data_IF_044587600668
#
_entry.id   IF_044587600668
#
_cell.length_a   1.000
_cell.length_b   1.000
_cell.length_c   1.000
_cell.angle_alpha   90.00
_cell.angle_beta   90.00
_cell.angle_gamma   90.00
#
_symmetry.space_group_name_H-M   'P 1'
#
loop_
_entity.id
_entity.type
_entity.pdbx_description
1 polymer ?
#
# COMPACT_ATOMS: atom_id res chain seq x y z
N UNK A 1 -7.74 7.73 3.11
CA UNK A 1 -7.02 8.14 1.75
C UNK A 1 -5.75 7.70 1.97
N UNK A 2 -5.46 6.68 1.21
CA UNK A 2 -4.14 6.01 1.10
C UNK A 2 -2.70 6.33 1.28
N UNK A 3 -1.90 5.57 2.47
CA UNK A 3 -0.81 6.28 2.62
C UNK A 3 0.16 6.69 2.08
N UNK A 4 0.43 8.38 2.05
CA UNK A 4 1.03 9.09 0.95
C UNK A 4 2.64 8.82 1.27
N UNK A 5 3.13 7.92 1.86
CA UNK A 5 4.54 7.76 2.10
C UNK A 5 5.37 6.73 1.68
N UNK A 6 4.56 5.66 1.07
CA UNK A 6 4.89 4.56 0.70
C UNK A 6 5.33 4.48 -1.01
N UNK A 7 6.54 4.21 -1.27
CA UNK A 7 6.71 4.36 -2.98
C UNK A 7 6.80 3.19 -3.38
N UNK A 8 6.41 3.01 -4.71
CA UNK A 8 6.09 1.68 -5.26
C UNK A 8 5.36 0.71 -4.75
N UNK A 9 4.07 1.18 -4.49
CA UNK A 9 3.11 -0.15 -3.77
C UNK A 9 2.40 -0.47 -5.18
N UNK A 10 1.77 -2.10 -5.14
CA UNK A 10 1.14 -2.08 -5.73
C UNK A 10 -0.19 -1.88 -5.00
N UNK A 11 -0.91 -1.24 -5.10
CA UNK A 11 -2.11 -0.38 -4.63
C UNK A 11 -3.75 -1.55 -5.19
N UNK A 12 -3.15 -2.77 -4.88
CA UNK A 12 -4.50 -3.70 -5.60
C UNK A 12 -5.20 -4.08 -3.76
N UNK A 13 -6.51 -3.98 -4.03
CA UNK A 13 -7.25 -3.68 -2.93
C UNK A 13 -7.14 -4.99 -2.84
N UNK A 14 -7.63 -5.22 -1.25
CA UNK A 14 -7.68 -7.06 -1.02
C UNK A 14 -8.72 -7.24 -1.02
N UNK A 15 -9.35 -8.61 -1.56
CA UNK A 15 -10.99 -8.79 -2.06
C UNK A 15 -11.53 -8.98 -0.27
N UNK A 16 -10.29 -9.13 0.84
CA UNK A 16 -10.93 -9.19 2.24
C UNK A 16 -11.00 -7.83 2.95
N UNK A 17 -10.30 -6.93 2.30
CA UNK A 17 -10.21 -5.91 2.99
C UNK A 17 -11.60 -5.18 2.35
N UNK A 18 -11.57 -5.30 1.49
CA UNK A 18 -13.21 -4.60 1.17
C UNK A 18 -14.25 -5.50 1.56
N UNK A 19 -14.27 -6.80 1.65
CA UNK A 19 -15.30 -8.11 2.46
C UNK A 19 -15.15 -7.05 3.93
N UNK A 20 -14.43 -6.71 4.56
CA UNK A 20 -14.12 -6.25 6.21
C UNK A 20 -14.66 -4.72 5.67
N UNK A 21 -14.03 -4.03 4.97
CA UNK A 21 -14.98 -2.86 4.72
C UNK A 21 -16.51 -3.15 5.06
N UNK A 22 -16.99 -3.47 4.02
CA UNK A 22 -18.59 -3.77 3.63
C UNK A 22 -18.95 -4.46 4.46
N UNK A 23 -19.08 -5.11 5.63
CA UNK A 23 -19.19 -5.34 6.82
C UNK A 23 -19.47 -4.36 7.60
N UNK A 24 -17.97 -3.74 7.64
CA UNK A 24 -18.06 -2.55 8.88
C UNK A 24 -18.91 -1.57 8.13
N UNK A 25 -19.50 -0.91 7.01
CA UNK A 25 -20.29 -0.06 6.57
C UNK A 25 -21.23 -0.08 7.32
N UNK A 26 -21.64 -2.08 6.62
CA UNK A 26 -23.26 -2.64 6.99
C UNK A 26 -23.54 -2.22 8.77
N UNK A 27 -22.43 -3.15 8.95
CA UNK A 27 -22.51 -2.60 10.80
C UNK A 27 -23.33 -1.32 11.18
N UNK A 28 -22.36 -0.40 10.66
CA UNK A 28 -22.70 1.14 11.25
C UNK A 28 -23.60 1.60 11.12
N UNK A 29 -23.91 1.13 9.79
CA UNK A 29 -25.42 1.83 8.95
C UNK A 29 -26.63 0.98 10.01
N UNK A 30 -26.37 -0.26 10.72
CA UNK A 30 -27.52 -0.71 11.26
C UNK A 30 -27.39 -0.35 12.95
N UNK A 31 -26.31 0.01 13.19
CA UNK A 31 -25.95 1.15 14.87
C UNK A 31 -26.60 2.53 14.48
N UNK A 32 -26.12 3.11 13.68
CA UNK A 32 -26.87 4.03 13.32
C UNK A 32 -28.41 4.49 12.69
N UNK A 33 -28.99 3.78 12.53
CA UNK A 33 -30.47 3.53 11.83
C UNK A 33 -31.23 4.09 12.43
N UNK A 34 -32.17 5.13 11.73
CA UNK A 34 -33.63 5.52 12.73
C UNK A 34 -34.52 4.74 12.83
N UNK A 35 -34.53 3.53 12.05
CA UNK A 35 -36.08 2.69 12.37
C UNK A 35 -35.46 1.90 13.54
N UNK A 36 -36.84 2.45 14.72
CA UNK A 36 -37.15 2.09 16.12
C UNK A 36 -37.13 0.36 16.08
N UNK A 37 -37.32 0.01 14.87
CA UNK A 37 -37.66 -1.81 14.92
C UNK A 37 -36.29 -2.36 15.03
N UNK A 38 -35.13 -1.52 14.13
CA UNK A 38 -33.87 -1.92 14.13
C UNK A 38 -33.30 -1.63 15.26
N UNK A 39 -32.83 -0.66 16.01
CA UNK A 39 -32.57 -0.22 16.95
C UNK A 39 -33.09 -1.10 18.18
N UNK A 40 -34.44 -1.97 17.91
CA UNK A 40 -34.94 -2.66 19.24
C UNK A 40 -34.20 -3.93 18.78
N UNK A 41 -33.97 -4.60 17.96
CA UNK A 41 -33.91 -6.19 17.37
C UNK A 41 -31.75 -6.16 17.37
N UNK A 42 -31.64 -4.97 17.36
CA UNK A 42 -29.92 -5.27 16.83
C UNK A 42 -29.24 -6.32 16.55
N UNK A 43 -29.67 -6.32 15.12
CA UNK A 43 -29.45 -7.55 14.21
C UNK A 43 -27.68 -7.89 14.48
N UNK A 44 -27.14 -9.33 14.90
CA UNK A 44 -25.64 -9.50 15.25
C UNK A 44 -25.42 -9.53 13.73
N UNK A 45 -24.29 -9.28 12.65
CA UNK A 45 -23.82 -9.37 11.31
C UNK A 45 -23.11 -10.78 12.05
N UNK A 46 -23.67 -12.03 10.75
CA UNK A 46 -22.87 -13.38 10.76
C UNK A 46 -22.06 -13.18 9.70
N UNK A 47 -20.79 -12.83 10.51
CA UNK A 47 -18.95 -12.50 9.79
C UNK A 47 -18.63 -13.64 9.68
N UNK A 48 -17.49 -14.25 9.35
CA UNK A 48 -16.91 -15.40 9.09
C UNK A 48 -16.15 -15.72 10.20
N UNK A 49 -15.29 -16.46 10.21
CA UNK A 49 -14.21 -17.01 11.81
C UNK A 49 -13.12 -16.15 11.43
N UNK A 50 -12.63 -15.57 10.13
CA UNK A 50 -11.42 -14.95 9.97
C UNK A 50 -12.01 -13.31 10.24
N UNK A 51 -13.03 -12.96 10.26
CA UNK A 51 -13.48 -11.45 10.23
C UNK A 51 -13.91 -11.27 11.54
N UNK A 52 -13.68 -10.67 12.28
CA UNK A 52 -14.84 -10.18 13.49
C UNK A 52 -14.57 -8.54 13.59
N UNK A 53 -16.03 -8.04 12.69
CA UNK A 53 -16.25 -6.97 12.38
C UNK A 53 -16.54 -5.98 13.62
N UNK A 54 -17.52 -6.24 14.48
CA UNK A 54 -17.33 -5.67 15.97
C UNK A 54 -16.16 -5.11 16.60
N UNK A 55 -15.70 -6.09 16.54
CA UNK A 55 -14.05 -5.54 17.03
C UNK A 55 -13.74 -4.51 16.70
N UNK A 56 -13.33 -4.92 15.23
CA UNK A 56 -12.71 -3.99 14.39
C UNK A 56 -13.19 -2.65 14.12
N UNK A 57 -14.76 -2.65 14.40
CA UNK A 57 -15.47 -1.01 14.53
C UNK A 57 -14.94 -1.17 15.83
N UNK A 58 -14.98 -1.28 16.97
CA UNK A 58 -14.67 -0.72 18.37
C UNK A 58 -13.11 0.02 18.07
N UNK A 59 -12.66 -1.16 17.78
CA UNK A 59 -11.04 -0.33 17.70
C UNK A 59 -10.90 0.36 16.55
N UNK A 60 -11.45 0.77 15.69
CA UNK A 60 -11.52 2.00 15.25
C UNK A 60 -12.25 3.22 16.04
N UNK A 61 -13.14 3.33 16.82
CA UNK A 61 -13.91 3.90 17.23
C UNK A 61 -12.79 4.23 18.34
N UNK A 62 -12.24 3.42 19.08
CA UNK A 62 -10.92 3.08 20.24
C UNK A 62 -9.87 4.55 20.02
N UNK A 63 -9.73 4.25 18.21
CA UNK A 63 -8.43 4.71 17.67
C UNK A 63 -9.10 6.35 17.53
N UNK A 64 -10.16 6.71 17.34
CA UNK A 64 -10.53 8.06 17.39
C UNK A 64 -10.31 8.81 18.49
N UNK A 65 -10.51 7.83 18.93
CA UNK A 65 -11.06 8.60 20.70
C UNK A 65 -9.66 9.04 21.30
N UNK A 66 -8.19 8.18 21.06
CA UNK A 66 -7.19 8.36 21.88
C UNK A 66 -6.75 9.76 20.52
N UNK A 67 -7.10 9.69 19.17
CA UNK A 67 -6.67 10.41 17.93
C UNK A 67 -7.10 11.98 18.76
N UNK A 68 -8.30 11.86 19.29
CA UNK A 68 -9.04 13.41 19.84
C UNK A 68 -8.35 13.81 20.79
N UNK A 69 -8.11 12.55 22.38
CA UNK A 69 -7.21 13.18 23.41
C UNK A 69 -5.86 13.94 22.51
N UNK A 70 -5.00 12.94 21.86
CA UNK A 70 -3.65 13.54 21.33
C UNK A 70 -3.72 15.07 21.00
N UNK A 71 -4.70 15.09 20.26
CA UNK A 71 -4.60 16.46 19.59
C UNK A 71 -4.09 16.34 18.18
N UNK A 72 -4.39 17.86 17.90
CA UNK A 72 -3.73 17.82 16.15
C UNK A 72 -2.02 17.63 16.62
N UNK A 73 -1.19 17.19 15.81
CA UNK A 73 0.17 17.21 15.84
C UNK A 73 0.55 17.63 14.72
N UNK A 74 1.78 17.89 14.79
CA UNK A 74 2.59 19.12 13.26
C UNK A 74 2.62 17.99 12.50
N UNK A 75 1.94 17.07 11.52
CA UNK A 75 2.60 16.41 10.74
C UNK A 75 3.31 16.47 9.23
N UNK A 76 3.18 18.50 9.15
CA UNK A 76 4.50 18.85 7.95
C UNK A 76 4.92 19.78 8.57
N UNK A 77 6.27 20.40 7.76
CA UNK A 77 6.99 21.60 7.67
C UNK A 77 5.92 23.04 7.47
N UNK A 78 4.52 22.95 7.65
CA UNK A 78 3.14 23.99 7.04
C UNK A 78 3.18 24.55 8.74
N UNK A 79 3.56 23.61 9.62
CA UNK A 79 3.19 23.60 11.22
C UNK A 79 2.11 23.80 11.40
N UNK A 80 1.59 23.99 12.98
CA UNK A 80 0.15 23.50 13.71
C UNK A 80 -1.13 24.49 12.97
N UNK A 81 -2.14 23.69 13.20
CA UNK A 81 -3.20 24.80 12.72
C UNK A 81 -3.38 24.86 10.72
N UNK A 82 -2.36 24.52 10.13
CA UNK A 82 -2.47 24.65 9.13
C UNK A 82 -3.37 23.72 8.04
N UNK A 83 -4.06 22.73 9.26
CA UNK A 83 -5.25 21.45 8.78
C UNK A 83 -6.17 21.73 9.54
N UNK A 84 -7.73 21.25 8.75
CA UNK A 84 -8.80 21.62 9.28
C UNK A 84 -8.82 19.82 10.18
N UNK A 85 -8.41 19.70 11.71
CA UNK A 85 -8.89 18.51 12.37
C UNK A 85 -10.38 18.15 12.20
N UNK A 86 -10.86 16.86 11.70
CA UNK A 86 -12.14 16.10 11.89
C UNK A 86 -12.01 15.63 13.25
N UNK A 87 -12.85 16.26 14.34
CA UNK A 87 -13.21 15.19 15.34
C UNK A 87 -14.00 14.06 15.21
N UNK A 88 -14.07 12.77 15.95
CA UNK A 88 -15.08 11.98 15.96
C UNK A 88 -16.40 12.01 16.54
N UNK A 89 -16.20 12.72 17.62
CA UNK A 89 -17.03 13.48 18.52
C UNK A 89 -18.11 14.73 17.69
N UNK A 90 -17.24 15.77 16.74
CA UNK A 90 -17.92 16.64 16.09
C UNK A 90 -18.77 16.15 14.55
N UNK A 91 -18.30 14.99 14.22
CA UNK A 91 -18.68 14.12 12.86
C UNK A 91 -20.15 13.61 12.55
N UNK A 92 -21.12 14.01 11.88
CA UNK A 92 -22.45 13.36 10.84
C UNK A 92 -22.18 11.72 10.91
N UNK A 93 -23.21 11.27 11.10
CA UNK A 93 -23.42 9.71 11.30
C UNK A 93 -22.86 9.20 9.78
N UNK A 94 -23.26 9.60 8.56
CA UNK A 94 -22.32 9.29 6.93
C UNK A 94 -20.60 9.11 7.50
N UNK A 95 -20.71 10.73 7.55
CA UNK A 95 -19.07 10.98 7.77
C UNK A 95 -18.06 10.21 8.77
N UNK A 96 -19.11 9.47 9.88
CA UNK A 96 -18.63 8.69 10.98
C UNK A 96 -18.20 7.77 10.10
N UNK A 97 -19.27 7.09 9.57
CA UNK A 97 -19.01 5.75 8.64
C UNK A 97 -17.78 5.63 8.01
N UNK A 98 -17.42 7.14 7.02
CA UNK A 98 -16.39 6.89 6.13
C UNK A 98 -14.94 7.03 6.90
N UNK A 99 -15.20 7.75 8.20
CA UNK A 99 -13.75 7.57 9.08
C UNK A 99 -13.54 6.24 9.32
N UNK A 100 -14.33 5.58 10.10
CA UNK A 100 -14.55 4.12 10.23
C UNK A 100 -13.94 3.32 9.47
N UNK A 101 -14.28 3.27 8.03
CA UNK A 101 -13.76 2.54 7.11
C UNK A 101 -12.58 2.80 6.51
N UNK A 102 -12.15 4.03 6.56
CA UNK A 102 -10.59 4.68 6.45
C UNK A 102 -9.62 4.35 7.34
N UNK A 103 -10.10 4.36 8.54
CA UNK A 103 -9.03 3.78 9.78
C UNK A 103 -8.93 1.92 9.17
N UNK A 104 -9.88 1.44 9.31
CA UNK A 104 -9.95 -0.30 8.87
C UNK A 104 -8.77 -0.17 7.87
N UNK A 105 -8.65 0.32 6.94
CA UNK A 105 -8.55 0.81 5.76
C UNK A 105 -6.66 0.96 6.11
N UNK A 106 -6.43 1.74 6.71
CA UNK A 106 -5.02 1.80 7.50
C UNK A 106 -4.78 1.25 8.38
N UNK A 107 -5.04 0.61 9.06
CA UNK A 107 -4.77 -0.58 9.81
C UNK A 107 -4.77 -1.39 8.98
N UNK A 108 -5.06 -1.63 8.11
CA UNK A 108 -5.22 -2.88 7.16
C UNK A 108 -3.61 -2.54 6.14
N UNK A 109 -3.82 -1.82 5.98
CA UNK A 109 -2.44 -0.96 4.84
C UNK A 109 -1.15 -0.73 5.80
N UNK A 110 -1.17 -0.31 7.17
CA UNK A 110 -0.29 -0.69 8.31
C UNK A 110 0.25 -2.25 8.46
N UNK A 111 -0.78 -3.02 8.80
CA UNK A 111 -0.10 -4.62 8.83
C UNK A 111 0.85 -5.22 7.68
N UNK A 112 0.24 -4.51 6.37
CA UNK A 112 0.52 -4.87 5.63
C UNK A 112 2.30 -4.38 5.22
N UNK A 113 2.43 -3.16 5.53
CA UNK A 113 3.63 -2.44 5.30
C UNK A 113 4.73 -3.03 6.73
N UNK A 114 4.25 -3.32 7.58
CA UNK A 114 4.94 -3.81 8.99
C UNK A 114 5.58 -5.12 8.29
N UNK A 115 4.68 -6.35 7.64
CA UNK A 115 5.30 -7.41 7.06
C UNK A 115 6.07 -7.14 6.21
N UNK A 116 6.14 -6.21 4.86
CA UNK A 116 7.15 -5.69 4.14
C UNK A 116 8.48 -5.18 4.37
N UNK A 117 8.60 -4.40 5.60
CA UNK A 117 9.47 -4.06 6.56
C UNK A 117 10.48 -5.57 7.18
N UNK A 118 9.82 -6.48 7.31
CA UNK A 118 10.55 -7.66 7.92
C UNK A 118 10.80 -8.44 6.58
N UNK A 119 10.45 -7.65 5.41
CA UNK A 119 10.79 -9.00 4.63
C UNK A 119 11.96 -7.90 3.65
N UNK A 120 13.46 -8.34 3.68
CA UNK A 120 14.99 -7.44 3.37
C UNK A 120 15.47 -8.23 1.85
N UNK A 121 14.18 -8.60 1.57
CA UNK A 121 14.39 -8.71 -0.10
C UNK A 121 13.11 -8.26 -0.91
N UNK A 122 11.81 -9.07 -0.65
CA UNK A 122 11.12 -8.36 -1.56
C UNK A 122 10.11 -7.18 -0.99
N UNK A 123 10.62 -7.10 0.44
CA UNK A 123 9.94 -5.15 1.09
C UNK A 123 11.11 -4.21 0.84
N UNK A 124 12.33 -4.66 0.12
CA UNK A 124 13.16 -3.06 -0.68
C UNK A 124 12.19 -1.83 -0.47
N UNK A 125 11.35 -1.90 -1.56
CA UNK A 125 10.46 -0.99 -1.91
C UNK A 125 10.07 -0.16 -0.73
N UNK A 126 9.93 -0.74 0.49
CA UNK A 126 9.70 0.64 1.78
C UNK A 126 11.12 1.64 2.25
N UNK A 127 11.96 1.13 1.32
CA UNK A 127 13.36 1.50 1.60
C UNK A 127 13.59 2.73 0.47
N UNK A 128 13.27 3.13 -0.58
CA UNK A 128 13.04 3.55 -1.39
C UNK A 128 12.41 5.03 -1.58
N UNK A 129 12.83 5.83 -1.26
CA UNK A 129 12.39 7.37 -0.95
C UNK A 129 12.78 8.49 -2.38
N UNK A 130 12.97 7.82 -3.06
CA UNK A 130 12.77 8.84 -4.42
C UNK A 130 11.75 8.01 -5.54
N UNK A 131 11.18 6.78 -5.01
CA UNK A 131 10.46 5.96 -6.04
C UNK A 131 9.12 6.91 -6.13
N UNK A 132 8.35 7.17 -7.71
CA UNK A 132 6.80 8.21 -7.58
C UNK A 132 6.04 6.35 -7.07
N UNK A 133 4.93 6.99 -6.05
CA UNK A 133 4.10 6.03 -5.86
C UNK A 133 3.06 5.74 -7.57
N UNK A 134 2.80 4.68 -7.43
CA UNK A 134 2.32 4.15 -8.57
C UNK A 134 0.64 3.42 -7.80
N UNK A 135 -0.27 4.06 -8.29
CA UNK A 135 -1.78 3.43 -7.78
C UNK A 135 -2.08 2.70 -9.30
N UNK A 136 -2.47 1.47 -8.79
CA UNK A 136 -3.28 0.33 -10.11
C UNK A 136 -4.15 0.01 -9.86
N UNK A 137 -5.15 0.53 -10.76
CA UNK A 137 -6.77 -0.05 -10.61
C UNK A 137 -7.20 -1.54 -10.83
N UNK A 138 -7.89 -1.84 -10.56
CA UNK A 138 -8.51 -3.60 -11.41
C UNK A 138 -8.28 -3.31 -12.71
N UNK A 139 -9.26 -2.18 -12.72
CA UNK A 139 -9.32 -1.43 -14.28
C UNK A 139 -7.60 -1.26 -15.47
N UNK A 140 -6.83 -1.13 -14.93
CA UNK A 140 -5.80 -0.73 -15.41
C UNK A 140 -5.07 -2.39 -15.91
N UNK A 141 -5.24 -3.14 -14.79
CA UNK A 141 -5.04 -4.47 -14.91
C UNK A 141 -5.50 -5.02 -16.25
N UNK A 142 -6.78 -5.18 -15.99
CA UNK A 142 -7.24 -5.73 -17.36
C UNK A 142 -7.21 -5.39 -18.57
N UNK A 143 -6.76 -3.98 -18.62
CA UNK A 143 -6.31 -3.19 -20.25
C UNK A 143 -4.64 -3.21 -20.35
N UNK A 144 -4.19 -3.94 -19.40
CA UNK A 144 -2.41 -3.81 -19.39
C UNK A 144 -1.84 -5.29 -20.18
N UNK A 145 -1.43 -4.97 -20.90
CA UNK A 145 -0.19 -6.08 -21.76
C UNK A 145 -0.05 -6.95 -20.72
N UNK A 146 0.46 -8.33 -20.23
CA UNK A 146 0.61 -9.37 -19.47
C UNK A 146 2.02 -9.14 -19.08
N UNK A 147 3.12 -8.56 -20.07
CA UNK A 147 4.31 -8.29 -19.90
C UNK A 147 4.80 -7.60 -19.03
N UNK A 148 3.80 -6.09 -19.17
CA UNK A 148 4.26 -4.76 -18.43
C UNK A 148 3.18 -5.22 -17.11
N UNK A 149 2.48 -5.79 -16.93
CA UNK A 149 2.16 -6.38 -15.54
C UNK A 149 2.65 -7.19 -14.75
N UNK A 150 3.38 -8.22 -15.66
CA UNK A 150 4.79 -8.72 -14.83
C UNK A 150 5.70 -7.97 -14.56
N UNK A 151 6.20 -6.77 -15.34
CA UNK A 151 7.20 -5.93 -14.93
C UNK A 151 7.19 -5.51 -13.73
N UNK A 152 5.80 -4.85 -13.85
CA UNK A 152 5.32 -3.89 -12.63
C UNK A 152 5.44 -4.81 -11.09
N UNK A 153 4.96 -6.00 -11.09
CA UNK A 153 4.43 -6.85 -9.68
C UNK A 153 6.43 -7.26 -9.47
N UNK A 154 7.19 -7.71 -10.93
CA UNK A 154 8.62 -8.05 -10.04
C UNK A 154 9.09 -6.73 -9.67
N UNK A 155 8.71 -5.52 -10.41
CA UNK A 155 9.76 -4.64 -9.55
C UNK A 155 9.80 -4.12 -8.42
N UNK A 156 8.20 -4.39 -8.15
CA UNK A 156 7.57 -3.86 -6.48
C UNK A 156 8.35 -5.01 -5.49
N UNK A 157 8.31 -6.25 -6.00
CA UNK A 157 8.99 -7.14 -5.06
C UNK A 157 11.02 -7.55 -5.23
N UNK A 158 11.46 -6.48 -5.98
CA UNK A 158 12.34 -6.98 -6.42
C UNK A 158 12.74 -8.37 -6.97
N UNK A 159 12.48 -8.51 -7.73
CA UNK A 159 12.23 -9.73 -8.59
C UNK A 159 12.38 -9.38 -10.34
N UNK A 160 13.33 -8.33 -10.14
CA UNK A 160 14.01 -8.28 -11.74
C UNK A 160 15.13 -9.14 -12.07
N UNK A 161 15.92 -9.14 -13.15
CA UNK A 161 16.99 -9.69 -13.14
C UNK A 161 18.29 -8.29 -12.99
N UNK A 162 18.18 -7.46 -11.75
CA UNK A 162 19.04 -7.56 -11.97
C UNK A 162 20.71 -7.58 -11.68
N UNK A 163 22.03 -7.18 -11.88
CA UNK A 163 22.65 -8.44 -11.14
C UNK A 163 23.32 -7.97 -9.96
N UNK A 164 22.49 -7.48 -9.19
CA UNK A 164 22.83 -8.40 -7.58
C UNK A 164 21.50 -9.03 -7.26
N UNK A 165 20.54 -9.33 -8.06
CA UNK A 165 19.83 -10.82 -8.26
C UNK A 165 20.45 -11.52 -8.73
N UNK A 166 21.20 -11.32 -9.99
CA UNK A 166 21.10 -12.79 -10.47
C UNK A 166 22.50 -13.38 -9.88
N UNK A 167 23.54 -12.33 -9.03
CA UNK A 167 24.07 -13.05 -7.89
C UNK A 167 23.44 -13.94 -7.16
N UNK A 168 22.32 -13.74 -6.57
CA UNK A 168 21.66 -14.21 -5.41
C UNK A 168 21.09 -15.88 -6.18
N UNK A 169 21.06 -15.27 -7.69
CA UNK A 169 20.55 -16.38 -8.35
C UNK A 169 21.20 -18.01 -8.43
N UNK A 170 22.88 -17.02 -8.42
CA UNK A 170 23.74 -18.21 -8.77
C UNK A 170 23.98 -18.26 -10.63
N UNK A 171 23.97 -17.16 -10.97
CA UNK A 171 24.07 -16.99 -12.47
C UNK A 171 24.72 -15.91 -12.78
N UNK A 172 25.33 -15.50 -11.83
CA UNK A 172 26.33 -14.53 -12.23
C UNK A 172 27.22 -13.95 -10.97
N UNK A 173 28.38 -13.61 -11.07
CA UNK A 173 29.70 -13.85 -9.93
C UNK A 173 29.31 -12.40 -9.49
N UNK A 174 29.79 -11.17 -10.44
CA UNK A 174 29.44 -9.91 -9.98
C UNK A 174 28.37 -9.03 -10.26
N UNK A 175 28.31 -8.40 -8.38
CA UNK A 175 26.84 -7.33 -8.25
C UNK A 175 26.86 -6.11 -9.42
N UNK A 176 27.97 -5.94 -10.05
CA UNK A 176 28.18 -4.59 -10.53
C UNK A 176 27.39 -3.96 -11.64
N UNK A 177 27.35 -2.45 -11.43
CA UNK A 177 26.49 -2.15 -12.48
C UNK A 177 27.65 -1.59 -13.85
N UNK A 178 26.96 -2.33 -15.00
CA UNK A 178 28.07 -1.88 -16.29
C UNK A 178 28.60 -0.54 -16.69
N UNK A 179 27.52 0.21 -16.78
CA UNK A 179 27.51 1.69 -16.87
C UNK A 179 28.54 2.26 -15.45
N UNK A 180 28.17 2.13 -14.15
CA UNK A 180 28.76 2.83 -13.13
C UNK A 180 29.61 2.35 -12.29
N UNK A 181 29.96 1.16 -12.23
CA UNK A 181 30.49 0.31 -11.93
C UNK A 181 29.93 -0.04 -9.90
N UNK A 182 28.62 0.93 -9.59
CA UNK A 182 28.39 0.56 -7.99
C UNK A 182 27.33 -0.55 -8.03
N UNK A 183 27.07 -0.94 -7.34
CA UNK A 183 26.00 -2.28 -6.81
C UNK A 183 24.31 -2.12 -7.49
N UNK A 184 24.75 -3.34 -8.45
CA UNK A 184 23.23 -3.29 -9.81
C UNK A 184 22.39 -3.41 -9.16
N UNK A 185 21.04 -3.07 -8.11
CA UNK A 185 19.87 -3.19 -7.61
C UNK A 185 18.88 -2.62 -8.52
N UNK A 186 17.44 -3.43 -8.26
CA UNK A 186 16.46 -3.32 -8.93
C UNK A 186 16.36 -1.62 -9.10
N UNK A 187 16.39 -1.03 -7.67
CA UNK A 187 16.28 0.33 -7.65
C UNK A 187 17.27 1.57 -8.30
N UNK A 188 18.81 0.96 -8.62
CA UNK A 188 19.80 1.09 -9.19
C UNK A 188 19.36 0.88 -10.65
N UNK A 189 18.72 0.16 -11.26
CA UNK A 189 18.57 0.23 -12.55
C UNK A 189 17.04 0.85 -12.88
N UNK A 190 16.10 1.07 -12.06
CA UNK A 190 15.23 2.26 -12.99
C UNK A 190 15.20 3.17 -12.04
N UNK A 191 15.68 3.84 -11.13
CA UNK A 191 15.84 5.29 -10.92
C UNK A 191 17.08 5.53 -10.78
N UNK A 192 17.98 5.09 -9.54
CA UNK A 192 19.19 5.59 -9.08
C UNK A 192 20.65 5.40 -9.94
N UNK A 193 20.78 5.33 -11.08
CA UNK A 193 22.02 5.16 -11.74
C UNK A 193 22.32 6.36 -12.19
N UNK A 194 23.08 7.41 -11.97
CA UNK A 194 23.94 7.98 -12.10
C UNK A 194 24.07 8.38 -13.83
N UNK A 195 24.85 7.69 -14.42
CA UNK A 195 25.03 7.77 -15.76
C UNK A 195 23.83 7.34 -16.44
N UNK A 196 23.11 6.97 -16.45
CA UNK A 196 21.70 6.27 -16.55
C UNK A 196 21.27 7.85 -17.00
N UNK A 197 20.79 8.09 -15.99
CA UNK A 197 19.83 9.38 -15.74
C UNK A 197 20.95 10.78 -16.49
N UNK A 198 22.17 10.95 -16.31
CA UNK A 198 22.83 11.60 -17.38
C UNK A 198 22.63 11.63 -19.14
N UNK A 199 22.47 10.77 -18.93
CA UNK A 199 22.62 10.17 -20.65
C UNK A 199 20.97 9.77 -21.03
N UNK A 200 20.13 10.00 -20.16
CA UNK A 200 18.78 9.62 -20.62
C UNK A 200 18.47 8.23 -21.14
N UNK A 201 19.37 7.49 -20.65
CA UNK A 201 19.24 6.09 -21.49
C UNK A 201 18.92 5.38 -20.04
N UNK A 202 17.61 5.07 -19.72
CA UNK A 202 17.19 3.70 -18.51
C UNK A 202 17.28 2.60 -19.30
N UNK A 203 17.34 2.51 -21.02
CA UNK A 203 17.17 1.37 -21.30
C UNK A 203 17.72 0.28 -20.78
N UNK A 204 19.52 0.30 -20.52
CA UNK A 204 20.34 -0.59 -20.66
C UNK A 204 20.04 -1.75 -19.51
N UNK A 205 19.43 -1.54 -18.24
CA UNK A 205 18.98 -2.84 -17.25
C UNK A 205 17.68 -3.07 -18.06
N UNK A 206 16.51 -2.41 -18.69
CA UNK A 206 15.97 -3.30 -19.27
C UNK A 206 15.57 -4.11 -20.60
N UNK A 207 16.93 -3.67 -21.10
CA UNK A 207 17.10 -4.90 -21.83
C UNK A 207 17.20 -6.02 -21.62
N UNK A 208 18.34 -6.17 -20.56
CA UNK A 208 18.26 -7.97 -20.05
C UNK A 208 17.07 -8.20 -19.45
N UNK A 209 16.37 -7.89 -19.10
CA UNK A 209 15.06 -8.09 -18.40
C UNK A 209 14.33 -9.09 -19.79
N UNK A 210 14.01 -8.70 -20.70
CA UNK A 210 13.37 -9.04 -21.93
C UNK A 210 14.16 -9.79 -22.86
N UNK A 211 15.49 -9.89 -22.51
CA UNK A 211 16.81 -11.37 -23.03
C UNK A 211 16.80 -12.21 -21.94
N UNK A 212 16.41 -12.15 -20.69
CA UNK A 212 16.34 -13.20 -19.70
C UNK A 212 14.93 -14.31 -19.44
N UNK A 213 13.89 -13.26 -20.28
CA UNK A 213 12.43 -13.80 -19.66
C UNK A 213 12.15 -14.81 -20.64
N UNK A 214 11.65 -16.27 -19.84
CA UNK A 214 11.71 -17.43 -20.21
C UNK A 214 10.35 -17.08 -21.54
N UNK A 215 11.43 -17.68 -22.40
CA UNK A 215 10.25 -17.48 -24.10
C UNK A 215 9.19 -18.78 -23.45
N UNK A 216 7.80 -18.26 -23.29
CA UNK A 216 6.55 -19.40 -23.62
C UNK A 216 6.29 -19.48 -24.83
#
# INVERSE_FOLDING_TARGET
MYCRKAMLKLSMKSILEDYKCGNARLLTMLEESDDPVVKIIQPSLKTGRKCKVTEAVDKAKECFKMKEVIGETQADRRGLGSTTAKWWSKTESKEKRDMIIDEIRNKEDSTRVQKAVQQPQLGQWTNWDTAIQRSLTWNDIWHMAPLRISFLIRSVYDLLPSNANLVRWGKKDDPTCPLCQGRQSTEHVLSSCKVALSKGDTRGGITEYFKNLPRS
#
